data_IF_650451502486
#
_entry.id   IF_650451502486
#
_cell.length_a   1.000
_cell.length_b   1.000
_cell.length_c   1.000
_cell.angle_alpha   90.00
_cell.angle_beta   90.00
_cell.angle_gamma   90.00
#
_symmetry.space_group_name_H-M   'P 1'
#
loop_
_entity.id
_entity.type
_entity.pdbx_description
1 polymer ?
#
# COMPACT_ATOMS: atom_id res chain seq x y z
N UNK A 1 68.96 -39.65 38.78
CA UNK A 1 67.49 -39.71 38.36
C UNK A 1 67.29 -38.49 38.70
N UNK A 2 67.39 -37.02 37.90
CA UNK A 2 66.86 -35.61 37.63
C UNK A 2 65.86 -35.85 37.70
N UNK A 3 64.38 -35.69 38.52
CA UNK A 3 63.38 -35.59 38.27
C UNK A 3 63.37 -33.92 37.83
N UNK A 4 63.27 -33.77 36.70
CA UNK A 4 62.71 -32.23 36.46
C UNK A 4 61.82 -31.55 36.31
N UNK A 5 61.43 -30.85 37.54
CA UNK A 5 59.97 -30.01 37.68
C UNK A 5 59.86 -29.22 36.17
N UNK A 6 58.67 -29.93 35.25
CA UNK A 6 57.94 -29.60 34.62
C UNK A 6 56.80 -28.49 34.66
N UNK A 7 57.20 -27.08 34.73
CA UNK A 7 56.46 -25.71 34.68
C UNK A 7 55.59 -26.03 33.88
N UNK A 8 54.67 -25.48 34.13
CA UNK A 8 53.64 -25.27 32.95
C UNK A 8 53.38 -23.88 32.94
N UNK A 9 53.54 -23.39 31.44
CA UNK A 9 53.31 -22.23 31.06
C UNK A 9 51.89 -21.93 31.53
N UNK A 10 51.52 -20.79 32.57
CA UNK A 10 50.23 -20.28 33.27
C UNK A 10 49.71 -19.51 31.71
N UNK A 11 48.31 -20.20 31.01
CA UNK A 11 47.90 -19.79 30.13
C UNK A 11 47.13 -18.19 29.92
N UNK A 12 47.28 -17.36 30.02
CA UNK A 12 47.45 -15.71 30.04
C UNK A 12 45.85 -15.64 29.26
N UNK A 13 44.95 -15.27 30.15
CA UNK A 13 43.67 -15.24 29.09
C UNK A 13 43.86 -13.84 28.63
N UNK A 14 43.55 -14.27 27.25
CA UNK A 14 43.70 -12.69 26.56
C UNK A 14 42.11 -12.03 26.06
N UNK A 15 42.14 -11.25 27.31
CA UNK A 15 41.14 -10.76 27.41
C UNK A 15 40.68 -9.74 26.34
N UNK A 16 41.45 -9.13 25.74
CA UNK A 16 41.28 -8.23 24.07
C UNK A 16 40.38 -9.17 23.37
N UNK A 17 40.39 -10.29 23.01
CA UNK A 17 39.93 -11.37 22.09
C UNK A 17 38.72 -11.99 22.84
N UNK A 18 38.21 -11.78 24.23
CA UNK A 18 37.18 -12.01 24.84
C UNK A 18 36.27 -10.74 24.65
N UNK A 19 37.13 -9.20 25.16
CA UNK A 19 36.25 -8.04 24.66
C UNK A 19 35.87 -7.80 23.04
N UNK A 20 36.13 -8.35 22.14
CA UNK A 20 36.07 -8.07 20.36
C UNK A 20 34.79 -9.35 20.92
N UNK A 21 34.79 -10.56 21.03
CA UNK A 21 34.02 -11.38 21.00
C UNK A 21 32.38 -11.01 21.69
N UNK A 22 32.73 -10.32 23.00
CA UNK A 22 31.33 -9.42 23.97
C UNK A 22 30.76 -8.19 22.50
N UNK A 23 31.89 -7.56 21.95
CA UNK A 23 30.90 -6.30 21.34
C UNK A 23 30.89 -6.68 20.14
N UNK A 24 31.25 -8.48 19.27
CA UNK A 24 30.88 -8.57 18.18
C UNK A 24 29.22 -9.50 18.34
N UNK A 25 28.94 -10.04 19.66
CA UNK A 25 27.75 -10.98 20.11
C UNK A 25 26.87 -9.56 20.67
N UNK A 26 27.25 -8.05 21.23
CA UNK A 26 26.37 -7.02 21.14
C UNK A 26 26.05 -6.83 19.86
N UNK A 27 26.75 -6.58 18.87
CA UNK A 27 26.18 -5.83 17.60
C UNK A 27 25.26 -6.96 16.99
N UNK A 28 25.84 -8.52 16.96
CA UNK A 28 24.95 -9.53 16.27
C UNK A 28 23.46 -9.15 17.03
N UNK A 29 23.30 -9.15 18.19
CA UNK A 29 22.17 -9.07 19.04
C UNK A 29 20.97 -8.08 18.23
N UNK A 30 21.85 -6.82 18.50
CA UNK A 30 21.31 -5.24 17.88
C UNK A 30 20.62 -5.79 16.28
N UNK A 31 21.60 -6.54 15.11
CA UNK A 31 20.64 -6.71 14.31
C UNK A 31 19.95 -7.55 14.57
N UNK A 32 19.87 -8.52 14.91
CA UNK A 32 19.12 -9.37 14.89
C UNK A 32 17.32 -9.23 15.62
N UNK A 33 17.60 -8.44 16.47
CA UNK A 33 16.89 -7.39 17.29
C UNK A 33 15.98 -6.20 16.11
N UNK A 34 16.51 -5.58 15.58
CA UNK A 34 16.26 -4.55 14.24
C UNK A 34 15.62 -4.98 13.53
N UNK A 35 16.66 -6.37 13.20
CA UNK A 35 15.47 -7.27 11.64
C UNK A 35 14.74 -8.27 12.15
N UNK A 36 14.20 -8.62 13.25
CA UNK A 36 13.05 -8.98 13.63
C UNK A 36 11.88 -7.85 13.91
N UNK A 37 12.28 -6.32 14.59
CA UNK A 37 11.60 -5.71 14.62
C UNK A 37 10.80 -5.39 13.08
N UNK A 38 11.62 -5.40 12.22
CA UNK A 38 11.25 -4.79 10.89
C UNK A 38 10.66 -5.99 10.44
N UNK A 39 10.57 -7.32 10.45
CA UNK A 39 9.94 -8.18 10.28
C UNK A 39 8.72 -8.38 10.53
N UNK A 40 8.25 -8.29 11.85
CA UNK A 40 7.27 -8.31 12.74
C UNK A 40 6.63 -6.85 12.75
N UNK A 41 6.68 -5.53 12.55
CA UNK A 41 6.33 -4.01 12.78
C UNK A 41 6.27 -3.46 11.88
N UNK A 42 7.28 -3.90 10.87
CA UNK A 42 7.69 -2.66 9.86
C UNK A 42 9.20 -1.66 10.58
N UNK A 43 9.21 -1.88 11.73
CA UNK A 43 9.90 -0.92 12.28
C UNK A 43 11.44 -0.67 11.41
N UNK A 44 11.66 0.66 10.97
CA UNK A 44 13.18 0.74 10.61
C UNK A 44 14.13 0.95 11.29
N UNK A 45 15.59 0.61 11.78
CA UNK A 45 16.28 0.75 12.73
C UNK A 45 16.83 2.64 12.32
N UNK A 46 17.28 2.75 13.50
CA UNK A 46 17.46 4.43 14.07
C UNK A 46 18.89 4.97 12.53
N UNK A 47 19.66 3.63 12.06
CA UNK A 47 20.26 3.90 11.24
C UNK A 47 19.42 4.35 9.56
N UNK A 48 20.03 5.28 8.68
CA UNK A 48 19.45 5.58 7.38
C UNK A 48 20.19 3.34 6.34
N UNK A 49 19.41 2.55 6.54
CA UNK A 49 19.92 1.74 5.84
C UNK A 49 19.20 2.07 4.94
N UNK A 50 19.28 2.04 2.87
CA UNK A 50 18.31 1.92 2.40
C UNK A 50 17.47 0.70 1.75
N UNK A 51 16.95 0.55 2.96
CA UNK A 51 15.81 -1.07 3.21
C UNK A 51 14.55 -0.47 2.20
N UNK A 52 14.80 -0.88 0.21
CA UNK A 52 13.41 -0.93 -0.44
C UNK A 52 12.45 -1.75 0.24
N UNK A 53 11.37 -0.85 1.18
CA UNK A 53 10.34 -1.42 2.05
C UNK A 53 9.30 -1.52 1.07
N UNK A 54 8.49 -2.22 0.35
CA UNK A 54 7.30 -2.34 -0.23
C UNK A 54 7.35 -3.83 -0.31
N UNK A 55 5.85 -3.73 -1.07
CA UNK A 55 5.60 -4.89 -2.34
C UNK A 55 6.29 -5.25 -3.31
N UNK A 56 6.49 -6.04 -3.22
CA UNK A 56 7.21 -6.89 -4.59
C UNK A 56 6.38 -7.16 -6.11
N UNK A 57 6.79 -7.07 -7.49
CA UNK A 57 6.38 -7.44 -8.47
C UNK A 57 4.85 -6.78 -8.78
N UNK A 58 5.20 -5.41 -8.34
CA UNK A 58 4.28 -4.22 -9.46
C UNK A 58 5.13 -4.28 -10.57
N UNK A 59 4.51 -4.00 -11.48
CA UNK A 59 5.39 -2.98 -12.40
C UNK A 59 5.22 -1.52 -12.18
N UNK A 60 6.02 -1.18 -12.32
CA UNK A 60 6.63 0.56 -11.86
C UNK A 60 7.02 0.96 -13.92
N UNK A 61 6.47 0.36 -14.65
CA UNK A 61 6.87 0.93 -16.08
C UNK A 61 5.63 2.36 -16.31
N UNK A 62 5.71 3.10 -16.89
CA UNK A 62 5.35 4.68 -17.08
C UNK A 62 4.21 4.29 -18.35
N UNK A 63 3.05 4.51 -18.27
CA UNK A 63 2.04 3.89 -19.42
C UNK A 63 2.27 5.68 -19.81
N UNK A 64 2.12 5.07 -21.87
CA UNK A 64 2.31 5.81 -22.56
C UNK A 64 1.21 6.49 -23.05
N UNK A 65 1.12 7.73 -23.61
CA UNK A 65 -0.50 8.15 -24.31
C UNK A 65 -0.79 7.20 -25.34
N UNK A 66 0.16 6.36 -26.14
CA UNK A 66 -0.56 5.27 -27.12
C UNK A 66 -1.35 4.04 -26.16
N UNK A 67 -0.97 3.63 -25.09
CA UNK A 67 -0.96 2.94 -23.67
C UNK A 67 -2.44 3.37 -23.77
N UNK A 68 -2.28 4.56 -23.29
CA UNK A 68 -3.76 5.59 -22.74
C UNK A 68 -5.11 5.28 -24.02
N UNK A 69 -4.50 5.65 -25.10
CA UNK A 69 -5.52 5.66 -26.30
C UNK A 69 -6.07 4.54 -26.24
N UNK A 70 -5.23 3.29 -26.44
CA UNK A 70 -5.64 2.12 -26.86
C UNK A 70 -6.13 0.96 -25.50
N UNK A 71 -6.55 1.95 -24.29
CA UNK A 71 -7.36 1.01 -23.11
C UNK A 71 -9.12 1.10 -23.37
N UNK A 72 -9.65 0.12 -23.53
CA UNK A 72 -10.89 0.06 -24.13
C UNK A 72 -11.94 -0.76 -23.13
N UNK A 73 -12.84 -0.50 -22.90
CA UNK A 73 -13.87 -1.42 -21.27
C UNK A 73 -15.24 -1.34 -22.16
N UNK A 74 -16.00 -2.14 -21.50
CA UNK A 74 -17.51 -2.34 -21.73
C UNK A 74 -18.13 -0.82 -21.28
N UNK A 75 -19.35 -0.11 -22.45
CA UNK A 75 -19.44 1.10 -22.20
C UNK A 75 -19.96 1.38 -20.33
N UNK A 76 -20.37 0.18 -19.65
CA UNK A 76 -20.95 1.22 -18.38
C UNK A 76 -19.78 1.04 -17.54
N UNK A 77 -18.42 0.44 -18.14
CA UNK A 77 -17.50 0.32 -16.62
C UNK A 77 -16.63 0.87 -16.64
N UNK A 78 -15.93 1.67 -15.56
CA UNK A 78 -14.99 2.56 -15.74
C UNK A 78 -14.39 1.96 -16.54
N UNK A 79 -13.34 3.30 -17.27
CA UNK A 79 -12.38 3.48 -18.22
C UNK A 79 -11.74 4.15 -17.73
N UNK A 80 -11.96 5.61 -17.20
CA UNK A 80 -10.52 6.15 -16.55
C UNK A 80 -11.05 7.17 -15.54
N UNK A 81 -10.21 7.20 -14.80
CA UNK A 81 -9.85 7.67 -13.51
C UNK A 81 -9.52 9.43 -13.61
N UNK A 82 -9.89 10.71 -12.82
CA UNK A 82 -9.52 11.52 -12.99
C UNK A 82 -9.33 12.68 -11.53
N UNK A 83 -8.10 12.82 -10.84
CA UNK A 83 -8.60 13.78 -10.00
C UNK A 83 -7.43 14.39 -9.61
N UNK A 84 -7.77 15.59 -9.91
CA UNK A 84 -6.98 17.14 -10.86
C UNK A 84 -6.26 17.87 -9.56
N UNK A 85 -6.81 17.69 -8.22
CA UNK A 85 -6.47 18.01 -7.34
C UNK A 85 -4.92 17.02 -7.07
N UNK A 86 -4.94 16.05 -7.43
CA UNK A 86 -4.14 15.26 -7.11
C UNK A 86 -3.01 14.50 -8.48
N UNK A 87 -2.91 15.39 -9.51
CA UNK A 87 -2.51 14.91 -10.49
C UNK A 87 -2.76 14.08 -11.28
N UNK A 88 -3.92 13.23 -10.66
CA UNK A 88 -4.12 12.09 -11.33
C UNK A 88 -4.88 12.41 -12.92
N UNK A 89 -4.55 12.04 -13.64
CA UNK A 89 -5.09 12.22 -15.29
C UNK A 89 -5.10 11.11 -16.24
N UNK A 90 -6.47 10.81 -16.12
CA UNK A 90 -7.08 9.63 -16.78
C UNK A 90 -6.25 8.23 -16.82
N UNK A 91 -5.60 8.29 -15.18
CA UNK A 91 -5.35 6.95 -15.14
C UNK A 91 -6.44 5.88 -15.67
N UNK A 92 -6.03 4.28 -16.16
CA UNK A 92 -6.85 3.80 -16.74
C UNK A 92 -7.05 2.90 -15.43
N UNK A 93 -8.20 2.20 -15.75
CA UNK A 93 -9.13 1.29 -14.67
C UNK A 93 -8.92 0.08 -15.44
N UNK A 94 -9.08 -1.17 -14.27
CA UNK A 94 -8.73 -2.34 -15.14
C UNK A 94 -9.93 -3.18 -13.84
N UNK A 95 -10.37 -4.19 -14.46
CA UNK A 95 -11.52 -5.16 -13.16
C UNK A 95 -10.38 -5.88 -12.25
N UNK A 96 -10.45 -5.74 -11.28
CA UNK A 96 -9.92 -6.37 -10.25
C UNK A 96 -10.90 -7.67 -9.12
N UNK A 97 -10.23 -8.51 -8.75
CA UNK A 97 -10.89 -9.23 -7.61
C UNK A 97 -10.49 -9.20 -6.36
N UNK A 98 -11.08 -10.61 -5.33
CA UNK A 98 -10.12 -10.01 -4.17
C UNK A 98 -8.79 -11.13 -4.10
N UNK A 99 -8.21 -10.49 -2.96
CA UNK A 99 -7.13 -11.58 -2.81
C UNK A 99 -7.71 -12.66 -1.73
N UNK A 100 -6.54 -13.73 -1.33
CA UNK A 100 -6.70 -14.32 -0.48
C UNK A 100 -7.10 -14.16 0.77
N UNK A 101 -7.18 -13.30 1.38
CA UNK A 101 -7.04 -12.26 2.88
C UNK A 101 -8.70 -11.53 2.72
N UNK A 102 -9.60 -11.89 1.79
CA UNK A 102 -10.70 -10.90 1.12
C UNK A 102 -10.19 -9.38 1.28
N UNK A 103 -9.00 -9.25 0.58
CA UNK A 103 -8.86 -7.51 0.14
C UNK A 103 -9.03 -7.39 -0.89
N UNK A 104 -9.32 -5.51 -1.53
CA UNK A 104 -9.85 -5.85 -2.82
C UNK A 104 -8.59 -5.62 -3.15
N UNK A 105 -8.33 -6.01 -4.90
CA UNK A 105 -7.02 -6.79 -5.18
C UNK A 105 -6.68 -4.96 -5.96
N UNK A 106 -4.86 -4.88 -6.29
CA UNK A 106 -4.43 -3.61 -6.82
C UNK A 106 -4.26 -4.15 -8.41
N UNK A 107 -4.55 -2.79 -9.52
CA UNK A 107 -4.04 -3.24 -10.79
C UNK A 107 -2.48 -3.89 -10.48
N UNK A 108 -1.68 -4.23 -11.98
CA UNK A 108 -0.92 -4.88 -11.68
C UNK A 108 0.40 -3.81 -12.10
N UNK A 109 0.35 -3.16 -13.03
CA UNK A 109 1.04 -1.41 -12.75
C UNK A 109 0.55 0.02 -11.74
N UNK A 110 1.43 0.37 -11.29
CA UNK A 110 1.56 1.20 -10.36
C UNK A 110 1.10 2.37 -10.44
N UNK A 111 0.45 3.02 -11.93
CA UNK A 111 -0.13 3.51 -12.27
C UNK A 111 -1.81 3.70 -12.93
N UNK A 112 -1.72 2.41 -12.60
CA UNK A 112 -3.32 1.99 -12.93
C UNK A 112 -4.35 2.20 -11.83
N UNK A 113 -5.47 2.19 -12.09
CA UNK A 113 -6.66 2.11 -10.86
C UNK A 113 -7.37 0.38 -11.14
N UNK A 114 -7.42 0.50 -10.16
CA UNK A 114 -8.40 -1.38 -9.67
C UNK A 114 -9.68 -0.95 -9.59
N UNK A 115 -10.86 -1.59 -10.25
CA UNK A 115 -12.21 -1.81 -9.69
C UNK A 115 -12.74 -2.73 -9.13
N UNK A 116 -12.89 -3.15 -8.00
CA UNK A 116 -13.52 -4.34 -7.74
C UNK A 116 -14.83 -4.63 -8.67
N UNK A 117 -15.03 -5.57 -9.31
CA UNK A 117 -15.82 -6.03 -10.16
C UNK A 117 -17.07 -6.41 -10.27
N UNK A 118 -17.24 -6.71 -8.29
CA UNK A 118 -18.28 -6.76 -7.66
C UNK A 118 -18.88 -5.89 -7.06
N UNK A 119 -18.68 -4.71 -7.12
CA UNK A 119 -19.26 -4.00 -6.57
C UNK A 119 -20.24 -2.90 -8.08
N UNK A 120 -20.81 -1.69 -7.89
CA UNK A 120 -21.43 -0.81 -9.04
C UNK A 120 -20.33 -1.01 -10.17
N UNK A 121 -21.00 -0.36 -10.96
CA UNK A 121 -20.94 0.44 -11.90
C UNK A 121 -21.07 1.96 -12.02
N UNK A 122 -20.34 2.80 -12.89
CA UNK A 122 -20.57 4.23 -12.30
C UNK A 122 -21.89 4.60 -13.31
N UNK A 123 -22.74 5.49 -12.68
CA UNK A 123 -24.02 5.26 -12.91
C UNK A 123 -24.96 4.04 -13.17
N UNK A 124 -25.02 3.65 -12.60
CA UNK A 124 -26.23 2.37 -12.08
C UNK A 124 -27.05 2.16 -11.37
N UNK A 125 -26.57 2.19 -10.01
CA UNK A 125 -27.48 2.51 -8.89
C UNK A 125 -27.11 3.35 -7.80
N UNK A 126 -27.70 2.95 -7.00
CA UNK A 126 -27.67 3.63 -5.42
C UNK A 126 -26.76 2.44 -4.60
N UNK A 127 -25.36 2.81 -5.11
CA UNK A 127 -24.40 2.04 -4.87
C UNK A 127 -23.55 2.64 -4.43
N UNK A 128 -21.97 1.66 -4.21
CA UNK A 128 -20.54 2.06 -4.58
C UNK A 128 -20.67 1.51 -5.69
N UNK A 129 -19.20 2.15 -6.48
CA UNK A 129 -18.18 2.20 -7.07
C UNK A 129 -16.66 1.92 -5.83
N UNK A 130 -16.17 0.52 -5.86
CA UNK A 130 -15.09 0.29 -5.22
C UNK A 130 -14.04 0.13 -6.10
N UNK A 131 -12.74 1.36 -6.02
CA UNK A 131 -11.72 1.59 -6.58
C UNK A 131 -10.64 1.33 -5.52
N UNK A 132 -9.45 0.93 -5.94
CA UNK A 132 -8.33 0.49 -5.68
C UNK A 132 -6.81 0.73 -6.44
N UNK A 133 -5.85 1.35 -5.53
CA UNK A 133 -4.70 1.78 -6.31
C UNK A 133 -3.45 1.72 -5.68
N UNK A 134 -2.20 2.08 -6.14
CA UNK A 134 -1.37 1.38 -5.37
C UNK A 134 -1.05 3.32 -4.70
N UNK A 135 -0.03 2.89 -3.45
CA UNK A 135 0.31 4.39 -2.51
C UNK A 135 1.52 4.68 -3.27
N UNK A 136 2.46 3.84 -3.54
CA UNK A 136 4.01 3.33 -3.51
C UNK A 136 4.40 2.17 -4.28
N UNK A 137 5.40 1.98 -5.11
CA UNK A 137 6.42 0.80 -5.14
C UNK A 137 7.54 0.72 -4.41
N UNK A 138 8.62 0.38 -5.09
CA UNK A 138 10.12 -0.09 -4.30
C UNK A 138 10.66 1.43 -4.86
N UNK A 139 10.73 2.00 -6.10
CA UNK A 139 11.38 2.89 -7.05
C UNK A 139 10.58 4.10 -7.49
N UNK A 140 9.22 3.85 -7.45
CA UNK A 140 8.19 4.98 -7.86
C UNK A 140 6.83 5.12 -7.22
N UNK A 141 6.52 6.04 -7.09
CA UNK A 141 5.05 6.92 -6.17
C UNK A 141 4.01 6.01 -7.39
N UNK A 142 2.85 5.43 -6.52
CA UNK A 142 1.82 5.28 -7.02
C UNK A 142 0.53 6.19 -7.34
N UNK A 143 -0.14 5.83 -8.15
CA UNK A 143 -1.42 6.48 -8.60
C UNK A 143 -2.37 6.73 -7.58
N UNK A 144 -2.21 6.63 -6.12
CA UNK A 144 -2.60 7.42 -4.89
C UNK A 144 -2.10 7.35 -4.19
N UNK A 145 -0.58 7.97 -3.86
CA UNK A 145 0.82 8.44 -3.36
C UNK A 145 0.15 9.62 -2.32
N UNK A 146 -0.92 10.31 -3.17
CA UNK A 146 -1.44 11.04 -2.24
C UNK A 146 -3.00 11.54 -1.77
N UNK A 147 -3.59 10.43 -2.05
CA UNK A 147 -5.26 10.27 -1.64
C UNK A 147 -5.46 10.53 -0.47
N UNK A 148 -4.39 10.63 0.76
CA UNK A 148 -4.96 11.61 2.02
C UNK A 148 -4.75 12.55 2.07
N UNK A 149 -4.28 13.22 1.07
CA UNK A 149 -4.33 14.65 1.14
C UNK A 149 -5.34 14.99 0.52
N UNK A 150 -6.37 14.40 -0.19
CA UNK A 150 -7.83 15.04 -0.29
C UNK A 150 -8.20 16.19 0.65
N UNK A 151 -9.15 16.60 0.26
CA UNK A 151 -9.96 16.97 1.18
C UNK A 151 -11.42 17.14 0.41
N UNK A 152 -12.47 17.45 1.93
CA UNK A 152 -13.79 17.57 1.43
C UNK A 152 -13.85 18.86 0.27
N UNK A 153 -15.03 18.51 -0.36
CA UNK A 153 -14.91 19.14 -2.04
C UNK A 153 -14.57 18.69 -3.20
N UNK A 154 -13.30 18.24 -2.90
CA UNK A 154 -12.50 17.72 -3.67
C UNK A 154 -13.39 16.80 -4.79
N UNK A 155 -13.00 17.18 -6.52
CA UNK A 155 -13.60 16.07 -7.23
C UNK A 155 -13.15 15.14 -7.80
N UNK A 156 -14.09 14.05 -7.76
CA UNK A 156 -13.21 12.99 -8.69
C UNK A 156 -14.19 12.48 -10.08
N UNK A 157 -13.29 12.76 -11.15
CA UNK A 157 -14.46 11.67 -12.08
C UNK A 157 -13.79 10.77 -12.89
N UNK A 158 -15.05 9.36 -12.79
CA UNK A 158 -14.92 8.78 -13.48
C UNK A 158 -15.57 8.80 -15.12
N UNK A 159 -14.68 8.19 -16.30
CA UNK A 159 -15.17 7.90 -17.34
C UNK A 159 -15.22 6.69 -17.83
N UNK A 160 -16.70 6.86 -17.94
CA UNK A 160 -17.31 5.45 -18.53
C UNK A 160 -16.58 4.79 -19.76
N UNK A 161 -16.64 3.75 -20.31
CA UNK A 161 -16.31 2.71 -21.25
C UNK A 161 -16.71 3.66 -22.38
N UNK A 162 -18.41 4.51 -22.21
CA UNK A 162 -18.87 4.90 -23.33
C UNK A 162 -18.34 6.48 -23.44
N UNK A 163 -17.46 6.89 -23.31
CA UNK A 163 -17.13 7.98 -22.79
C UNK A 163 -17.65 8.89 -21.59
N UNK A 164 -19.00 8.56 -21.13
CA UNK A 164 -19.40 9.60 -20.10
C UNK A 164 -18.72 9.79 -19.12
N UNK A 165 -18.60 11.29 -18.83
CA UNK A 165 -18.21 11.87 -17.38
C UNK A 165 -19.23 11.64 -15.97
N UNK A 166 -18.72 10.78 -15.08
CA UNK A 166 -19.54 10.73 -13.69
C UNK A 166 -18.63 11.33 -12.45
N UNK A 167 -19.14 12.40 -11.66
CA UNK A 167 -18.50 13.51 -11.11
C UNK A 167 -19.05 12.97 -9.91
N UNK A 168 -18.28 12.90 -8.87
CA UNK A 168 -18.31 12.99 -7.62
C UNK A 168 -17.86 13.88 -6.82
N UNK A 169 -18.15 13.94 -5.62
CA UNK A 169 -17.39 15.27 -4.40
C UNK A 169 -16.57 14.53 -3.32
N UNK A 170 -15.89 14.84 -2.99
CA UNK A 170 -15.11 13.86 -1.83
C UNK A 170 -15.94 14.39 -0.42
N UNK A 171 -16.21 13.21 0.49
CA UNK A 171 -17.22 13.56 1.10
C UNK A 171 -15.98 13.01 2.69
N UNK A 172 -15.57 12.43 2.76
CA UNK A 172 -14.78 11.81 3.67
C UNK A 172 -13.38 11.37 3.61
N UNK A 173 -12.01 11.22 4.03
CA UNK A 173 -10.86 10.98 4.36
C UNK A 173 -10.75 10.25 5.35
N UNK A 174 -10.13 8.61 5.26
CA UNK A 174 -9.60 8.40 6.79
C UNK A 174 -8.45 7.51 6.53
N UNK A 175 -8.15 7.65 7.51
CA UNK A 175 -6.70 6.98 7.56
C UNK A 175 -6.75 5.65 8.98
N UNK A 176 -6.62 4.51 8.40
CA UNK A 176 -7.21 3.32 9.17
C UNK A 176 -6.08 2.45 9.56
N UNK A 177 -6.19 1.96 10.56
CA UNK A 177 -5.08 0.32 10.79
C UNK A 177 -5.55 -0.36 10.25
N UNK A 178 -4.79 -1.38 9.56
CA UNK A 178 -5.19 -2.37 9.22
C UNK A 178 -5.55 -3.36 10.21
N UNK A 179 -5.45 -3.61 11.24
CA UNK A 179 -5.99 -4.19 12.19
C UNK A 179 -7.51 -3.95 12.82
N UNK A 180 -7.40 -2.55 12.75
CA UNK A 180 -9.23 -1.84 13.01
C UNK A 180 -10.20 -2.12 11.71
N UNK A 181 -9.45 -3.02 10.61
CA UNK A 181 -10.14 -3.05 9.66
C UNK A 181 -10.82 -4.61 9.36
N UNK A 182 -12.29 -4.16 10.31
CA UNK A 182 -13.42 -5.02 10.86
C UNK A 182 -14.59 -4.72 9.55
N UNK A 183 -15.41 -6.30 10.19
CA UNK A 183 -16.84 -5.84 9.42
C UNK A 183 -17.45 -4.59 9.18
N UNK A 184 -17.23 -4.11 10.36
CA UNK A 184 -18.07 -2.65 10.13
C UNK A 184 -17.43 -1.93 9.30
N UNK A 185 -15.96 -1.56 9.30
CA UNK A 185 -15.39 -0.97 8.46
C UNK A 185 -15.56 -1.47 7.20
N UNK A 186 -15.62 -2.95 6.38
CA UNK A 186 -15.99 -3.25 5.04
C UNK A 186 -17.64 -2.77 4.93
N UNK A 187 -18.47 -2.52 6.13
CA UNK A 187 -19.92 -2.02 5.65
C UNK A 187 -19.91 -0.67 5.27
N UNK A 188 -18.60 0.30 6.10
CA UNK A 188 -19.08 1.73 5.73
C UNK A 188 -18.29 1.86 4.14
N UNK A 189 -17.50 1.07 3.45
CA UNK A 189 -16.82 1.55 2.35
C UNK A 189 -17.90 0.60 1.47
N UNK A 190 -18.41 -0.36 1.42
CA UNK A 190 -19.42 -0.40 0.66
C UNK A 190 -20.86 0.22 0.58
N UNK A 191 -21.34 0.83 1.36
CA UNK A 191 -22.66 1.72 1.55
C UNK A 191 -21.95 3.06 0.65
N UNK A 192 -23.08 3.59 0.13
CA UNK A 192 -22.81 5.04 -0.09
C UNK A 192 -22.81 5.77 0.80
N UNK A 193 -22.18 7.00 1.00
CA UNK A 193 -22.39 8.09 2.10
C UNK A 193 -23.30 9.06 2.01
N UNK A 194 -24.14 9.40 0.76
CA UNK A 194 -25.64 9.77 0.95
C UNK A 194 -26.28 8.46 -0.11
N UNK A 195 -27.53 8.32 1.28
CA UNK A 195 -28.08 7.65 1.05
C UNK A 195 -29.05 7.54 -0.58
N UNK A 196 -29.36 8.70 -1.07
CA UNK A 196 -29.69 8.95 -1.91
C UNK A 196 -29.18 8.60 -3.44
N UNK A 197 -27.68 9.04 -3.22
CA UNK A 197 -27.50 8.97 -4.56
C UNK A 197 -25.91 7.88 -4.21
N UNK A 198 -25.48 7.65 -5.76
CA UNK A 198 -24.03 6.75 -6.36
C UNK A 198 -23.24 7.24 -5.30
N UNK A 199 -22.39 6.23 -4.45
CA UNK A 199 -21.06 6.55 -4.19
C UNK A 199 -19.58 6.07 -4.55
N UNK A 200 -18.53 6.37 -4.90
CA UNK A 200 -17.54 6.31 -4.73
C UNK A 200 -16.74 5.82 -3.64
N UNK A 201 -15.58 4.65 -3.72
CA UNK A 201 -14.69 4.56 -2.63
C UNK A 201 -12.98 4.09 -2.71
N UNK A 202 -12.60 5.23 -2.67
CA UNK A 202 -11.17 4.99 -3.51
C UNK A 202 -10.59 4.15 -2.24
N UNK A 203 -9.88 3.01 -2.13
CA UNK A 203 -8.49 2.42 -1.25
C UNK A 203 -7.45 2.77 -1.89
N UNK A 204 -6.17 2.67 -0.59
CA UNK A 204 -4.98 2.27 -1.05
C UNK A 204 -4.31 2.15 0.40
N UNK A 205 -3.03 1.46 0.13
CA UNK A 205 -2.13 1.47 1.00
C UNK A 205 -1.81 2.67 1.52
N UNK A 206 -1.42 2.49 3.26
CA UNK A 206 -0.75 3.86 3.55
C UNK A 206 0.62 3.03 5.23
N UNK A 207 1.32 3.87 5.17
CA UNK A 207 2.50 3.78 6.07
C UNK A 207 3.59 2.70 5.80
N UNK A 208 3.77 2.01 6.95
CA UNK A 208 4.93 0.74 6.85
C UNK A 208 4.28 -0.36 6.51
N UNK A 209 5.50 -1.09 5.26
CA UNK A 209 5.34 -2.03 4.91
C UNK A 209 5.44 -3.22 5.96
N UNK A 210 4.89 -4.39 6.33
CA UNK A 210 5.18 -5.19 7.32
C UNK A 210 5.10 -6.62 6.86
N UNK A 211 6.48 -6.82 6.76
CA UNK A 211 7.04 -7.84 5.68
C UNK A 211 6.29 -9.65 6.23
N UNK A 212 5.99 -9.67 7.67
CA UNK A 212 5.44 -10.93 8.50
C UNK A 212 4.07 -10.67 7.86
N UNK A 213 3.07 -9.38 7.83
CA UNK A 213 1.82 -10.28 6.75
C UNK A 213 1.47 -9.66 5.44
N UNK A 214 2.85 -9.32 5.01
CA UNK A 214 2.54 -9.53 3.08
C UNK A 214 1.84 -7.79 2.99
N UNK A 215 1.64 -7.12 4.02
CA UNK A 215 0.93 -5.74 3.94
C UNK A 215 1.22 -4.45 4.52
N UNK A 216 1.05 -3.09 4.22
CA UNK A 216 1.03 -2.13 5.02
C UNK A 216 -0.11 -2.19 5.98
N UNK A 217 0.54 -1.22 7.21
CA UNK A 217 -0.23 -1.02 8.84
C UNK A 217 -0.99 -0.07 8.71
N UNK A 218 -1.57 0.62 7.43
CA UNK A 218 -2.86 1.18 7.40
C UNK A 218 -3.37 1.55 5.53
N UNK A 219 -4.60 1.77 5.98
CA UNK A 219 -5.53 2.27 4.52
C UNK A 219 -5.98 3.67 4.78
N UNK A 220 -5.42 4.30 3.30
CA UNK A 220 -6.31 5.48 3.14
C UNK A 220 -7.81 4.98 2.33
N UNK A 221 -8.84 5.91 3.02
CA UNK A 221 -9.89 5.72 2.59
C UNK A 221 -10.81 6.94 2.23
N UNK A 222 -10.85 6.97 1.18
CA UNK A 222 -12.14 8.13 0.79
C UNK A 222 -13.23 7.78 -0.31
N UNK A 223 -13.99 8.50 0.45
CA UNK A 223 -15.99 8.11 0.17
C UNK A 223 -16.48 9.43 -0.28
N UNK A 224 -16.45 9.20 -2.19
CA UNK A 224 -17.56 10.92 -2.52
C UNK A 224 -18.67 10.27 -2.70
N UNK A 225 -19.67 11.14 -3.05
CA UNK A 225 -20.65 11.22 -3.56
C UNK A 225 -21.02 11.79 -4.50
N UNK A 226 -21.93 10.96 -5.75
CA UNK A 226 -22.27 11.67 -6.99
C UNK A 226 -23.29 13.16 -6.92
N UNK A 227 -22.50 13.65 -8.43
CA UNK A 227 -23.04 15.37 -7.69
C UNK A 227 -24.39 15.31 -8.94
#
# INVERSE_FOLDING_TARGET
MSSGLHIQPKREFNYKLLAFFVVLCIFGGMIAWYGWRYYIAGELPPIPIPISAGRTGIDETSVSASQKQKHTTSGSQPKFLTIESLNVNQARVFPVGLRGNNEVDMPKNINDVGWYSKSSQPDEDISVVLLSGHNTGIEKDGVFKNLSKLSDNSKITIIRGDDRNINYIVKSVKIVRVEDFNSAATSEITKPIDETKQGVTLISDLGNWIPAKGTYDHRVIVRASEI
#
